data_IF_801823632883
#
_entry.id   IF_801823632883
#
_cell.length_a   1.000
_cell.length_b   1.000
_cell.length_c   1.000
_cell.angle_alpha   90.00
_cell.angle_beta   90.00
_cell.angle_gamma   90.00
#
_symmetry.space_group_name_H-M   'P 1'
#
loop_
_entity.id
_entity.type
_entity.pdbx_description
1 polymer ?
#
# COMPACT_ATOMS: atom_id res chain seq x y z
N UNK A 1 5.23 33.27 11.99
CA UNK A 1 6.18 31.75 12.10
C UNK A 1 5.06 30.98 11.31
N UNK A 2 4.49 30.16 9.96
CA UNK A 2 4.08 29.36 9.89
C UNK A 2 4.84 27.72 10.42
N UNK A 3 4.25 26.90 10.73
CA UNK A 3 4.83 25.93 11.20
C UNK A 3 4.90 24.90 10.30
N UNK A 4 5.35 25.15 9.26
CA UNK A 4 5.36 24.34 7.80
C UNK A 4 5.05 22.67 8.38
N UNK A 5 4.02 21.83 8.35
CA UNK A 5 4.00 20.49 8.60
C UNK A 5 4.54 19.56 7.94
N UNK A 6 5.63 19.12 8.49
CA UNK A 6 6.79 18.13 7.88
C UNK A 6 5.89 16.94 7.41
N UNK A 7 6.17 16.66 6.65
CA UNK A 7 5.14 14.74 6.04
C UNK A 7 6.67 14.23 5.44
N UNK A 8 7.05 13.46 6.67
CA UNK A 8 8.10 12.73 6.58
C UNK A 8 7.73 11.71 5.08
N UNK A 9 9.03 11.62 4.17
CA UNK A 9 8.59 10.69 3.19
C UNK A 9 8.74 9.20 3.11
N UNK A 10 7.77 8.40 2.51
CA UNK A 10 7.91 7.23 2.50
C UNK A 10 8.70 6.08 2.16
N UNK A 11 8.97 5.19 2.27
CA UNK A 11 10.33 4.36 1.78
C UNK A 11 9.52 2.99 1.56
N UNK A 12 10.22 2.94 -0.07
CA UNK A 12 9.48 1.43 -0.86
C UNK A 12 10.38 0.55 0.12
N UNK A 13 10.92 0.24 0.30
CA UNK A 13 11.91 -1.11 1.51
C UNK A 13 10.77 -0.97 2.24
N UNK A 14 10.33 -0.37 3.27
CA UNK A 14 9.11 -0.55 4.48
C UNK A 14 7.74 -0.72 3.66
N UNK A 15 7.20 -0.44 2.63
CA UNK A 15 6.14 -0.79 1.66
C UNK A 15 6.48 -2.17 1.74
N UNK A 16 7.67 -2.86 1.02
CA UNK A 16 7.57 -3.87 0.22
C UNK A 16 7.44 -5.05 1.43
N UNK A 17 8.20 -4.89 2.59
CA UNK A 17 8.62 -5.50 3.50
C UNK A 17 7.14 -5.94 4.55
N UNK A 18 6.34 -4.30 4.19
CA UNK A 18 5.09 -4.46 5.25
C UNK A 18 4.03 -5.76 4.07
N UNK A 19 4.17 -5.46 3.00
CA UNK A 19 3.64 -6.24 1.98
C UNK A 19 3.92 -7.95 2.23
N UNK A 20 5.51 -8.37 2.69
CA UNK A 20 5.57 -9.56 2.84
C UNK A 20 5.29 -10.04 4.34
N UNK A 21 5.65 -9.39 5.42
CA UNK A 21 5.25 -9.70 6.23
C UNK A 21 3.34 -10.04 6.18
N UNK A 22 2.87 -9.02 6.20
CA UNK A 22 1.68 -8.47 6.33
C UNK A 22 0.61 -8.49 5.31
N UNK A 23 0.83 -9.09 3.89
CA UNK A 23 0.34 -9.52 2.83
C UNK A 23 -0.43 -8.22 2.18
N UNK A 24 -1.54 -8.33 2.54
CA UNK A 24 -2.47 -7.32 1.83
C UNK A 24 -2.46 -6.33 2.63
N UNK A 25 -2.27 -5.81 3.81
CA UNK A 25 -2.17 -4.94 4.70
C UNK A 25 -0.61 -3.80 4.52
N UNK A 26 -0.12 -4.28 3.67
CA UNK A 26 0.91 -3.17 2.84
C UNK A 26 0.21 -2.05 1.95
N UNK A 27 -0.82 -2.57 1.89
CA UNK A 27 -1.46 -1.60 0.96
C UNK A 27 -2.04 -0.46 1.80
N UNK A 28 -2.04 -0.47 2.98
CA UNK A 28 -2.98 0.30 4.37
C UNK A 28 -1.59 1.57 4.56
N UNK A 29 -0.52 0.84 4.19
CA UNK A 29 0.77 1.69 4.10
C UNK A 29 0.55 2.98 3.00
N UNK A 30 -0.30 2.53 1.79
CA UNK A 30 -0.55 3.45 0.91
C UNK A 30 -1.92 3.68 0.57
N UNK A 31 -2.78 3.85 1.92
CA UNK A 31 -4.09 3.48 2.09
C UNK A 31 -4.98 4.65 1.16
N UNK A 32 -4.54 6.07 0.65
CA UNK A 32 -4.75 6.99 -0.26
C UNK A 32 -5.03 6.13 -1.80
N UNK A 33 -3.96 5.62 -2.02
CA UNK A 33 -3.89 5.59 -2.89
C UNK A 33 -4.27 4.34 -3.59
N UNK A 34 -4.13 3.21 -2.79
CA UNK A 34 -4.40 1.81 -2.98
C UNK A 34 -5.63 1.37 -1.95
N UNK A 35 -6.70 2.09 -1.57
CA UNK A 35 -7.81 1.73 -1.18
C UNK A 35 -8.60 0.85 -2.04
N UNK A 36 -9.16 1.02 -2.94
CA UNK A 36 -9.74 0.20 -3.75
C UNK A 36 -9.37 -1.16 -3.92
N UNK A 37 -7.88 -1.54 -3.97
CA UNK A 37 -7.40 -2.80 -4.03
C UNK A 37 -7.20 -3.59 -2.89
N UNK A 38 -7.56 -3.02 -1.44
CA UNK A 38 -7.20 -3.50 -0.61
C UNK A 38 -8.58 -3.38 0.15
N UNK A 39 -10.10 -3.07 -0.46
CA UNK A 39 -11.63 -3.61 -0.17
C UNK A 39 -11.83 -4.10 -0.85
N UNK A 40 -11.35 -4.10 -2.68
CA UNK A 40 -11.52 -5.49 -3.62
C UNK A 40 -10.74 -6.70 -2.95
N UNK A 41 -9.64 -6.74 -2.36
CA UNK A 41 -9.07 -8.15 -1.62
C UNK A 41 -9.85 -8.71 -0.71
N UNK A 42 -10.19 -7.62 0.08
CA UNK A 42 -11.24 -8.17 1.32
C UNK A 42 -12.58 -8.71 1.16
N UNK A 43 -12.81 -8.13 0.07
CA UNK A 43 -14.40 -8.37 -0.32
C UNK A 43 -14.61 -10.21 -1.19
N UNK A 44 -13.10 -10.07 -1.86
CA UNK A 44 -13.18 -11.54 -2.86
C UNK A 44 -12.14 -12.59 -1.31
N UNK A 45 -11.51 -12.03 -0.27
CA UNK A 45 -11.57 -13.37 0.85
C UNK A 45 -12.46 -14.16 1.34
N UNK A 46 -13.73 -13.11 1.51
CA UNK A 46 -15.10 -13.47 1.84
C UNK A 46 -15.53 -14.95 1.31
N UNK A 47 -16.15 -14.66 0.12
CA UNK A 47 -16.30 -15.79 -0.82
C UNK A 47 -15.58 -16.52 -1.49
N UNK A 48 -14.21 -16.37 -1.39
CA UNK A 48 -13.40 -17.77 -1.76
C UNK A 48 -12.54 -18.49 -0.15
N UNK A 49 -13.37 -18.21 1.08
CA UNK A 49 -12.90 -18.69 2.19
C UNK A 49 -11.31 -18.77 2.31
N UNK A 50 -10.84 -17.53 1.57
CA UNK A 50 -9.71 -17.05 2.63
C UNK A 50 -8.63 -17.70 1.36
N UNK A 51 -8.85 -18.51 0.33
CA UNK A 51 -8.15 -19.29 -1.14
C UNK A 51 -7.52 -18.07 -1.93
N UNK A 52 -8.10 -16.80 -1.83
CA UNK A 52 -7.96 -15.77 -2.45
C UNK A 52 -6.90 -15.19 -1.79
N UNK A 53 -6.44 -15.04 -0.40
CA UNK A 53 -5.59 -14.20 0.37
C UNK A 53 -4.62 -14.40 -0.20
N UNK A 54 -3.67 -15.90 -0.50
CA UNK A 54 -2.28 -15.79 -1.25
C UNK A 54 -2.15 -15.37 -2.23
N UNK A 55 -3.55 -15.29 -3.43
CA UNK A 55 -3.32 -14.03 -4.39
C UNK A 55 -3.23 -13.03 -4.48
N UNK A 56 -3.85 -12.54 -3.20
CA UNK A 56 -3.91 -11.06 -2.88
C UNK A 56 -2.53 -10.48 -2.09
N UNK A 57 -1.90 -11.44 -1.82
CA UNK A 57 -0.38 -11.23 -1.02
C UNK A 57 0.57 -11.12 -2.02
N UNK A 58 0.21 -12.08 -2.95
CA UNK A 58 1.66 -11.96 -4.09
C UNK A 58 1.37 -10.89 -5.31
N UNK A 59 -0.15 -10.48 -5.10
CA UNK A 59 -0.05 -9.42 -5.99
C UNK A 59 0.52 -8.11 -5.33
N UNK A 60 0.23 -7.91 -3.99
CA UNK A 60 0.52 -6.78 -3.04
C UNK A 60 1.94 -6.36 -2.94
N UNK A 61 2.44 -7.56 -3.08
CA UNK A 61 3.89 -7.37 -3.19
C UNK A 61 4.83 -6.91 -4.52
N UNK A 62 4.33 -7.35 -5.74
CA UNK A 62 4.30 -7.15 -7.15
C UNK A 62 3.64 -5.37 -6.91
N UNK A 63 3.24 -5.04 -6.34
CA UNK A 63 2.34 -3.93 -6.81
C UNK A 63 3.11 -2.99 -6.49
N UNK A 64 4.04 -3.03 -5.25
CA UNK A 64 4.79 -2.62 -4.14
C UNK A 64 6.34 -2.71 -4.73
N UNK A 65 6.29 -3.99 -5.14
CA UNK A 65 7.70 -3.76 -6.09
C UNK A 65 8.25 -3.12 -7.66
N UNK A 66 7.10 -3.85 -7.78
CA UNK A 66 6.72 -2.70 -9.48
C UNK A 66 7.12 -0.86 -9.31
N UNK A 67 6.34 -0.30 -8.09
CA UNK A 67 6.15 1.12 -7.90
C UNK A 67 7.38 1.19 -7.65
N UNK A 68 8.13 2.83 -8.44
CA UNK A 68 9.41 3.15 -8.84
C UNK A 68 9.60 4.16 -7.24
N UNK A 69 10.09 4.49 -6.68
CA UNK A 69 10.80 4.72 -5.36
C UNK A 69 10.41 6.12 -5.08
N UNK A 70 10.05 6.80 -6.08
CA UNK A 70 9.56 8.37 -6.56
C UNK A 70 8.27 8.39 -5.51
N UNK A 71 7.52 7.21 -6.49
CA UNK A 71 6.06 7.08 -5.86
C UNK A 71 6.04 7.47 -4.75
N UNK A 72 6.55 6.76 -3.47
CA UNK A 72 6.77 6.83 -2.29
C UNK A 72 7.30 8.23 -2.03
N UNK A 73 8.10 8.47 -2.47
CA UNK A 73 9.01 9.86 -1.89
C UNK A 73 7.67 11.12 -1.99
N UNK A 74 7.22 10.85 -3.50
CA UNK A 74 6.35 12.14 -3.48
C UNK A 74 4.94 11.65 -3.01
N UNK A 75 4.72 10.69 -2.57
CA UNK A 75 2.83 10.05 -1.74
C UNK A 75 2.33 11.23 -1.66
N UNK A 76 3.30 12.12 -0.23
CA UNK A 76 2.19 13.29 0.31
C UNK A 76 1.69 14.55 -0.76
N UNK A 77 2.35 14.80 -1.76
CA UNK A 77 2.17 15.54 -2.70
C UNK A 77 1.14 15.24 -3.25
N UNK A 78 0.83 13.83 -4.31
CA UNK A 78 -0.05 13.59 -5.02
C UNK A 78 -1.75 13.55 -4.12
N UNK A 79 -1.47 13.05 -2.85
CA UNK A 79 -2.34 12.49 -2.39
C UNK A 79 -3.12 13.39 -1.35
N UNK A 80 -2.27 14.54 -0.97
CA UNK A 80 -2.72 14.96 0.47
C UNK A 80 -3.28 16.53 0.00
N UNK A 81 -3.69 16.57 -1.21
CA UNK A 81 -4.38 17.44 -1.42
C UNK A 81 -5.87 17.78 -0.68
#
# INVERSE_FOLDING_TARGET
MSRTKYKPKKSKTTAVVLNVLFGQLGWLYTYKADAWKFWLNLLLLIPTMGLWGIVGTIWAIIDAAVKPREFYEDYYKVYAK
#
